data_IF_646190054943
#
_entry.id   IF_646190054943
#
_cell.length_a   1.000
_cell.length_b   1.000
_cell.length_c   1.000
_cell.angle_alpha   90.00
_cell.angle_beta   90.00
_cell.angle_gamma   90.00
#
_symmetry.space_group_name_H-M   'P 1'
#
loop_
_entity.id
_entity.type
_entity.pdbx_description
1 polymer ?
#
# COMPACT_ATOMS: atom_id res chain seq x y z
N UNK A 1 29.37 -19.38 9.40
CA UNK A 1 28.43 -19.18 8.30
C UNK A 1 27.77 -18.08 8.78
N UNK A 2 27.45 -16.80 7.97
CA UNK A 2 26.99 -15.69 7.83
C UNK A 2 25.42 -16.12 7.75
N UNK A 3 24.15 -15.87 8.43
CA UNK A 3 23.35 -16.24 8.06
C UNK A 3 22.48 -14.72 7.36
N UNK A 4 21.19 -15.13 6.80
CA UNK A 4 20.51 -14.04 6.35
C UNK A 4 20.69 -12.39 6.86
N UNK A 5 20.42 -12.76 8.15
CA UNK A 5 20.63 -11.55 8.91
C UNK A 5 21.84 -10.97 8.39
N UNK A 6 22.87 -11.36 8.78
CA UNK A 6 24.21 -11.80 8.38
C UNK A 6 24.62 -11.05 7.22
N UNK A 7 24.00 -11.52 6.25
CA UNK A 7 23.97 -10.89 4.57
C UNK A 7 23.33 -9.58 4.44
N UNK A 8 22.48 -9.82 4.72
CA UNK A 8 21.61 -8.17 4.88
C UNK A 8 22.31 -6.84 5.40
N UNK A 9 23.20 -7.67 6.64
CA UNK A 9 23.77 -5.74 7.54
C UNK A 9 24.54 -6.26 6.56
N UNK A 10 25.96 -7.00 6.52
CA UNK A 10 26.70 -6.37 5.05
C UNK A 10 26.39 -6.33 3.45
N UNK A 11 25.18 -6.20 2.86
CA UNK A 11 24.89 -5.73 1.50
C UNK A 11 23.78 -4.06 1.97
N UNK A 12 23.39 -4.14 2.60
CA UNK A 12 22.02 -2.85 2.92
C UNK A 12 22.36 -2.16 4.02
N UNK A 13 22.76 -2.70 5.30
CA UNK A 13 22.83 -1.77 6.32
C UNK A 13 24.38 -1.46 6.80
N UNK A 14 25.18 -2.00 6.13
CA UNK A 14 26.68 -1.57 6.59
C UNK A 14 26.90 -0.08 6.25
N UNK A 15 27.09 0.07 4.89
CA UNK A 15 26.79 1.36 4.18
C UNK A 15 25.83 2.30 4.14
N UNK A 16 26.19 3.66 4.73
CA UNK A 16 25.44 4.69 4.69
C UNK A 16 24.17 5.09 3.72
N UNK A 17 25.18 5.24 2.42
CA UNK A 17 24.83 5.34 0.57
C UNK A 17 23.90 4.27 0.53
N UNK A 18 24.45 2.78 0.92
CA UNK A 18 23.06 1.66 0.27
C UNK A 18 21.67 1.68 1.51
N UNK A 19 22.11 1.91 2.74
CA UNK A 19 21.41 2.03 3.56
C UNK A 19 19.96 3.00 2.95
N UNK A 20 20.78 4.44 2.64
CA UNK A 20 19.56 5.30 2.25
C UNK A 20 18.68 4.96 1.28
N UNK A 21 19.67 4.45 -0.09
CA UNK A 21 18.81 4.30 -1.00
C UNK A 21 17.69 3.64 -0.69
N UNK A 22 18.21 1.85 0.16
CA UNK A 22 17.05 0.72 0.26
C UNK A 22 16.18 1.71 1.37
N UNK A 23 15.94 2.95 1.91
CA UNK A 23 15.08 2.91 2.75
C UNK A 23 14.29 3.76 1.86
N UNK A 24 14.59 4.75 0.97
CA UNK A 24 13.76 5.26 -0.16
C UNK A 24 12.95 4.53 -0.29
N UNK A 25 13.38 3.41 -1.51
CA UNK A 25 12.65 2.39 -2.09
C UNK A 25 12.17 1.67 -1.24
N UNK A 26 12.52 1.81 -0.28
CA UNK A 26 11.32 0.48 0.59
C UNK A 26 10.23 1.37 1.23
N UNK A 27 10.15 2.63 1.71
CA UNK A 27 9.24 3.34 1.74
C UNK A 27 8.24 3.69 0.90
N UNK A 28 8.50 3.78 -0.71
CA UNK A 28 8.32 3.99 -1.66
C UNK A 28 7.17 2.56 -2.13
N UNK A 29 8.00 1.79 -2.12
CA UNK A 29 7.09 0.37 -1.69
C UNK A 29 6.43 0.25 -0.90
N UNK A 30 6.52 0.33 0.72
CA UNK A 30 5.55 0.63 1.96
C UNK A 30 4.41 1.59 1.67
N UNK A 31 4.66 2.33 1.20
CA UNK A 31 3.08 3.46 1.02
C UNK A 31 2.61 2.83 0.44
N UNK A 32 3.06 2.50 -1.09
CA UNK A 32 1.71 1.88 -1.76
C UNK A 32 1.34 0.18 -1.33
N UNK A 33 1.73 -0.23 -0.90
CA UNK A 33 1.37 -1.59 -0.12
C UNK A 33 0.96 -1.43 1.30
N UNK A 34 1.27 -0.73 1.61
CA UNK A 34 0.49 -0.08 3.01
C UNK A 34 -1.02 0.17 2.84
N UNK A 35 -0.99 1.42 2.00
CA UNK A 35 -2.66 1.35 1.74
C UNK A 35 -3.32 0.81 0.88
N UNK A 36 -3.42 -0.05 0.25
CA UNK A 36 -3.99 -1.14 -0.09
C UNK A 36 -4.44 -2.16 0.84
N UNK A 37 -3.12 -2.61 1.71
CA UNK A 37 -3.87 -3.59 2.78
C UNK A 37 -4.67 -2.82 3.45
N UNK A 38 -4.58 -1.31 3.99
CA UNK A 38 -4.77 -0.61 5.36
C UNK A 38 -6.41 -0.27 4.80
N UNK A 39 -6.29 -0.03 3.47
CA UNK A 39 -8.19 0.38 2.57
C UNK A 39 -8.77 -1.16 2.39
N UNK A 40 -8.33 -2.57 2.04
CA UNK A 40 -8.69 -3.73 2.21
C UNK A 40 -9.05 -3.98 3.57
N UNK A 41 -8.22 -4.07 4.50
CA UNK A 41 -8.79 -3.97 6.05
C UNK A 41 -9.58 -3.49 6.22
N UNK A 42 -10.21 -1.82 5.96
CA UNK A 42 -11.20 -1.33 6.65
C UNK A 42 -12.65 -1.08 5.73
N UNK A 43 -12.49 -1.59 4.83
CA UNK A 43 -13.44 -2.13 3.77
C UNK A 43 -13.78 -3.13 4.30
N UNK A 44 -12.90 -4.41 4.57
CA UNK A 44 -13.86 -5.57 4.74
C UNK A 44 -14.16 -5.67 6.14
N UNK A 45 -13.77 -4.38 7.28
CA UNK A 45 -14.15 -4.17 8.81
C UNK A 45 -15.53 -3.92 8.30
N UNK A 46 -15.94 -2.79 7.45
CA UNK A 46 -17.13 -2.14 7.53
C UNK A 46 -17.85 -2.23 6.33
N UNK A 47 -17.99 -3.59 5.92
CA UNK A 47 -18.71 -4.05 4.92
C UNK A 47 -20.37 -3.83 4.62
N UNK A 48 -20.88 -3.54 3.80
CA UNK A 48 -22.25 -2.81 3.65
C UNK A 48 -22.56 -1.36 4.63
N UNK A 49 -21.62 -0.97 5.42
CA UNK A 49 -21.93 0.67 5.93
C UNK A 49 -20.95 1.25 4.91
N UNK A 50 -19.97 1.66 4.31
CA UNK A 50 -19.65 2.36 3.20
C UNK A 50 -20.44 3.12 1.97
N UNK A 51 -20.27 4.15 1.80
CA UNK A 51 -21.29 4.44 0.20
C UNK A 51 -20.79 3.78 -0.70
N UNK A 52 -19.53 3.37 -1.10
CA UNK A 52 -19.09 2.63 -2.18
C UNK A 52 -19.93 1.23 -2.07
N UNK A 53 -20.12 0.60 -1.52
CA UNK A 53 -21.05 -0.78 -0.82
C UNK A 53 -22.36 -0.54 -1.59
N UNK A 54 -23.16 0.82 -0.86
CA UNK A 54 -24.41 1.36 -0.90
C UNK A 54 -25.26 1.85 -2.08
N UNK A 55 -23.78 2.82 -2.69
CA UNK A 55 -24.22 3.84 -4.24
C UNK A 55 -25.02 3.01 -5.11
N UNK A 56 -25.41 1.25 -5.20
CA UNK A 56 -25.34 1.12 -6.41
C UNK A 56 -27.06 1.28 -6.05
N UNK A 57 -27.25 1.05 -4.96
CA UNK A 57 -28.97 1.18 -4.56
C UNK A 57 -29.21 2.54 -4.49
N UNK A 58 -28.69 3.74 -4.64
CA UNK A 58 -29.05 4.57 -4.84
C UNK A 58 -29.02 5.58 -6.58
N UNK A 59 -28.29 4.82 -7.65
CA UNK A 59 -27.89 5.11 -8.90
C UNK A 59 -28.18 4.19 -9.74
N UNK A 60 -29.51 4.47 -10.19
CA UNK A 60 -29.85 3.73 -11.58
C UNK A 60 -29.87 5.50 -12.44
N UNK A 61 -28.87 6.83 -11.44
CA UNK A 61 -28.52 7.94 -12.17
C UNK A 61 -26.53 7.97 -12.10
N UNK A 62 -25.84 8.54 -12.95
CA UNK A 62 -24.74 8.25 -13.09
C UNK A 62 -24.15 7.10 -13.18
N UNK A 63 -24.08 6.77 -14.62
CA UNK A 63 -22.87 5.91 -15.49
C UNK A 63 -22.01 7.50 -16.27
N UNK A 64 -20.93 6.99 -15.59
CA UNK A 64 -19.74 8.15 -15.83
C UNK A 64 -19.21 8.98 -15.10
N UNK A 65 -18.23 8.47 -14.04
CA UNK A 65 -17.53 9.20 -13.37
C UNK A 65 -16.84 8.11 -12.77
N UNK A 66 -15.95 7.24 -13.13
CA UNK A 66 -14.54 6.70 -12.34
C UNK A 66 -13.39 6.65 -13.44
N UNK A 67 -13.47 7.95 -13.89
CA UNK A 67 -11.59 8.06 -14.17
C UNK A 67 -11.39 9.87 -13.86
N UNK A 68 -10.25 10.00 -12.98
CA UNK A 68 -9.64 10.97 -12.39
C UNK A 68 -9.69 10.42 -10.65
N UNK A 69 -8.58 9.40 -10.87
CA UNK A 69 -7.53 9.91 -9.33
C UNK A 69 -6.08 9.21 -10.30
N UNK A 70 -5.43 9.47 -11.19
CA UNK A 70 -3.93 9.42 -11.16
C UNK A 70 -2.85 10.74 -10.14
#
# INVERSE_FOLDING_TARGET
>A
MAGVIGKLYQNVFRRTSSFVLAAIFGAFMFERGFDMVSDGVFENINQGKLWKHIKHSYGQQEEGGDEEEE
#
